data_IF_336729427996
#
_entry.id   IF_336729427996
#
_cell.length_a   1.000
_cell.length_b   1.000
_cell.length_c   1.000
_cell.angle_alpha   90.00
_cell.angle_beta   90.00
_cell.angle_gamma   90.00
#
_symmetry.space_group_name_H-M   'P 1'
#
loop_
_entity.id
_entity.type
_entity.pdbx_description
1 polymer ?
#
# COMPACT_ATOMS: atom_id res chain seq x y z
N UNK A 1 2.94 -2.84 -8.66
CA UNK A 1 4.48 -3.06 -9.00
C UNK A 1 5.01 -2.94 -7.69
N UNK A 2 5.88 -3.42 -6.96
CA UNK A 2 7.17 -3.27 -6.25
C UNK A 2 8.17 -3.88 -6.45
N UNK A 3 9.39 -3.38 -6.56
CA UNK A 3 10.88 -3.79 -7.02
C UNK A 3 12.06 -3.22 -6.37
N UNK A 4 12.65 -4.21 -5.93
CA UNK A 4 13.73 -3.87 -4.73
C UNK A 4 15.15 -3.70 -5.79
N UNK A 5 15.77 -2.66 -5.62
CA UNK A 5 17.05 -2.16 -5.44
C UNK A 5 17.74 -3.13 -6.69
N UNK A 6 17.83 -4.72 -5.89
CA UNK A 6 18.47 -5.64 -6.95
C UNK A 6 18.01 -5.47 -8.65
N UNK A 7 16.77 -5.36 -8.52
CA UNK A 7 15.86 -5.64 -9.79
C UNK A 7 16.25 -4.43 -10.66
N UNK A 8 16.85 -3.54 -10.32
CA UNK A 8 16.67 -2.06 -10.68
C UNK A 8 18.46 -1.81 -11.06
N UNK A 9 18.37 -1.15 -12.39
CA UNK A 9 19.61 -0.15 -13.12
C UNK A 9 20.38 0.73 -11.79
N UNK A 10 19.55 1.67 -11.19
CA UNK A 10 19.85 2.88 -10.36
C UNK A 10 20.40 2.05 -9.17
N UNK A 11 19.78 0.59 -8.41
CA UNK A 11 20.04 -0.04 -7.39
C UNK A 11 19.33 0.51 -6.42
N UNK A 12 18.05 0.96 -6.54
CA UNK A 12 16.79 1.40 -5.59
C UNK A 12 15.64 1.13 -6.01
N UNK A 13 14.98 0.57 -5.17
CA UNK A 13 13.39 0.52 -4.99
C UNK A 13 12.62 1.38 -6.08
N UNK A 14 11.52 0.86 -6.57
CA UNK A 14 10.58 1.19 -7.33
C UNK A 14 9.41 0.75 -7.00
N UNK A 15 8.47 1.51 -7.65
CA UNK A 15 7.18 1.08 -7.35
C UNK A 15 6.33 1.70 -8.24
N UNK A 16 5.27 0.75 -8.70
CA UNK A 16 4.41 1.19 -9.61
C UNK A 16 2.95 1.15 -9.49
N UNK A 17 2.13 1.72 -10.21
CA UNK A 17 0.34 1.78 -9.38
C UNK A 17 -0.22 1.90 -10.89
N UNK A 18 -1.56 0.81 -11.71
CA UNK A 18 -2.09 1.82 -12.19
C UNK A 18 -3.03 1.73 -11.57
N UNK A 19 -4.17 3.05 -11.24
CA UNK A 19 -5.12 3.68 -10.79
C UNK A 19 -6.40 3.19 -11.61
N UNK A 20 -7.24 1.92 -11.43
CA UNK A 20 -8.64 1.73 -11.72
C UNK A 20 -9.58 2.52 -10.66
N UNK A 21 -10.10 3.65 -11.37
CA UNK A 21 -11.17 3.78 -10.05
C UNK A 21 -12.52 4.73 -11.26
N UNK A 22 -13.58 4.77 -10.66
CA UNK A 22 -14.65 5.50 -10.80
C UNK A 22 -14.53 6.96 -10.89
N UNK A 23 -13.23 7.53 -10.41
CA UNK A 23 -13.18 9.08 -10.24
C UNK A 23 -11.96 8.97 -10.69
N UNK A 24 -12.04 9.42 -12.19
CA UNK A 24 -10.96 9.83 -13.15
C UNK A 24 -10.35 10.89 -13.33
N UNK A 25 -10.94 11.80 -12.64
CA UNK A 25 -10.35 13.36 -12.13
C UNK A 25 -9.48 13.56 -10.85
N UNK A 26 -7.98 13.37 -11.36
CA UNK A 26 -6.92 13.35 -9.96
C UNK A 26 -5.91 14.48 -10.06
N UNK A 27 -5.54 15.03 -8.97
CA UNK A 27 -4.04 15.62 -9.22
C UNK A 27 -3.33 15.24 -7.79
N UNK A 28 -1.74 15.31 -8.21
CA UNK A 28 -0.88 15.31 -6.81
C UNK A 28 -0.85 16.44 -6.30
N UNK A 29 -1.09 16.66 -4.86
CA UNK A 29 -1.22 17.47 -3.91
C UNK A 29 -0.05 17.12 -2.90
N UNK A 30 0.23 18.74 -2.58
CA UNK A 30 1.65 18.96 -1.41
C UNK A 30 0.40 18.95 -0.01
N UNK A 31 1.65 18.14 1.03
CA UNK A 31 0.95 18.52 2.33
C UNK A 31 2.01 18.69 2.86
N UNK A 32 1.34 19.33 4.38
CA UNK A 32 2.47 19.74 5.47
C UNK A 32 1.47 19.69 6.57
N UNK A 33 1.46 18.65 7.05
CA UNK A 33 -0.04 18.36 8.46
C UNK A 33 0.81 18.14 9.15
N UNK A 34 1.69 18.35 9.98
CA UNK A 34 2.92 17.75 11.26
C UNK A 34 2.90 16.31 10.62
N UNK A 35 4.58 16.41 11.05
CA UNK A 35 4.84 15.12 10.42
C UNK A 35 5.94 15.55 9.82
N UNK A 36 6.11 14.26 8.83
CA UNK A 36 6.63 14.19 7.68
C UNK A 36 5.86 14.75 6.53
N UNK A 37 6.55 16.08 5.42
CA UNK A 37 5.62 16.58 4.34
C UNK A 37 5.54 15.22 3.08
N UNK A 38 4.93 15.45 2.32
CA UNK A 38 4.48 14.35 1.46
C UNK A 38 3.71 14.79 0.23
N UNK A 39 3.66 14.08 -1.11
CA UNK A 39 3.07 14.22 -2.06
C UNK A 39 2.48 13.05 -2.23
N UNK A 40 1.16 13.65 -2.28
CA UNK A 40 -0.22 12.53 -2.59
C UNK A 40 -0.67 12.59 -3.89
N UNK A 41 -1.82 11.60 -4.56
CA UNK A 41 -2.38 11.50 -4.97
C UNK A 41 -3.65 11.74 -4.83
N UNK A 42 -4.79 12.97 -5.19
CA UNK A 42 -5.79 12.15 -4.27
C UNK A 42 -7.31 12.71 -5.54
N UNK A 43 -8.19 12.79 -5.14
CA UNK A 43 -9.37 13.10 -5.95
C UNK A 43 -9.19 14.16 -5.89
N UNK A 44 -9.92 14.60 -7.35
CA UNK A 44 -9.73 16.24 -7.75
C UNK A 44 -10.67 17.15 -7.25
N UNK A 45 -12.21 16.42 -6.76
CA UNK A 45 -13.33 17.00 -6.15
C UNK A 45 -12.82 17.13 -4.44
N UNK A 46 -12.14 15.73 -3.90
CA UNK A 46 -11.73 15.91 -2.85
C UNK A 46 -10.33 15.81 -2.35
N UNK A 47 -9.74 17.35 -2.63
CA UNK A 47 -8.16 17.99 -2.69
C UNK A 47 -7.66 17.16 -0.66
N UNK A 48 -8.77 17.44 -0.03
CA UNK A 48 -7.89 17.13 1.60
C UNK A 48 -8.53 15.72 1.86
N UNK A 49 -9.27 15.07 0.37
CA UNK A 49 -9.45 13.62 1.46
C UNK A 49 -8.47 12.69 1.16
N UNK A 50 -8.68 11.45 1.09
CA UNK A 50 -8.08 10.48 0.65
C UNK A 50 -6.76 10.07 0.06
N UNK A 51 -5.90 9.82 0.40
CA UNK A 51 -4.47 9.86 -0.65
C UNK A 51 -4.24 8.36 -1.18
N UNK A 52 -4.28 8.27 -2.74
CA UNK A 52 -4.43 6.88 -3.14
C UNK A 52 -3.18 6.16 -3.57
N UNK A 53 -2.44 6.86 -3.48
CA UNK A 53 -0.60 6.83 -3.28
C UNK A 53 0.28 8.15 -3.40
N UNK A 54 1.53 7.77 -2.76
CA UNK A 54 2.44 9.40 -2.58
C UNK A 54 3.56 8.42 -1.73
N UNK A 55 4.52 9.53 -1.76
CA UNK A 55 5.85 9.41 -1.34
C UNK A 55 6.27 10.90 -0.24
N UNK A 56 6.66 11.03 0.84
CA UNK A 56 7.24 11.86 1.52
C UNK A 56 8.54 11.93 1.61
N UNK A 57 9.07 13.25 2.45
CA UNK A 57 10.45 13.76 2.28
C UNK A 57 11.49 12.89 2.59
N UNK A 58 11.09 11.68 3.45
CA UNK A 58 11.79 10.55 4.08
C UNK A 58 12.51 9.43 3.03
N UNK A 59 11.81 9.46 1.44
CA UNK A 59 11.49 8.64 0.70
C UNK A 59 10.74 7.20 1.18
N UNK A 60 9.95 7.59 2.16
CA UNK A 60 9.02 6.53 2.29
C UNK A 60 7.81 6.77 1.31
N UNK A 61 7.33 5.52 0.54
CA UNK A 61 6.36 5.48 -0.49
C UNK A 61 5.43 4.56 -0.33
N UNK A 62 4.09 4.90 -0.80
CA UNK A 62 3.11 4.07 -0.12
C UNK A 62 1.92 3.97 -1.65
N UNK A 63 1.59 2.72 -2.19
CA UNK A 63 0.18 2.56 -2.90
C UNK A 63 -0.58 1.66 -2.00
N UNK A 64 -1.58 1.14 -2.85
CA UNK A 64 -2.56 0.28 -2.76
C UNK A 64 -3.14 -0.29 -3.80
N UNK A 65 -3.83 -1.73 -3.56
CA UNK A 65 -4.55 -2.37 -4.82
C UNK A 65 -5.82 -2.73 -3.60
N UNK A 66 -7.55 -2.54 -4.07
CA UNK A 66 -8.38 -3.55 -3.17
C UNK A 66 -7.79 -4.54 -3.22
N UNK A 67 -8.55 -5.46 -2.43
CA UNK A 67 -8.54 -7.12 -2.35
C UNK A 67 -9.50 -7.41 -2.22
N UNK A 68 -9.84 -8.24 -2.74
CA UNK A 68 -11.60 -8.81 -2.71
C UNK A 68 -11.55 -10.45 -2.32
N UNK A 69 -10.74 -10.91 -2.01
CA UNK A 69 -10.78 -12.50 -1.63
C UNK A 69 -10.22 -12.53 0.05
N UNK A 70 -9.81 -11.41 0.72
CA UNK A 70 -8.69 -11.50 2.13
C UNK A 70 -10.04 -11.51 3.10
N UNK A 71 -11.45 -10.89 3.33
CA UNK A 71 -12.32 -9.89 4.09
C UNK A 71 -12.86 -11.51 4.51
N UNK A 72 -13.10 -11.65 6.22
CA UNK A 72 -13.19 -12.68 6.84
C UNK A 72 -14.60 -12.35 7.44
N UNK A 73 -14.88 -11.19 7.66
CA UNK A 73 -16.01 -10.55 8.31
C UNK A 73 -17.23 -10.08 7.73
N UNK A 74 -18.46 -9.70 8.26
CA UNK A 74 -19.35 -8.84 7.73
C UNK A 74 -19.45 -7.01 7.97
N UNK A 75 -18.16 -6.67 8.21
CA UNK A 75 -18.02 -5.40 8.68
C UNK A 75 -18.41 -4.74 6.90
N UNK A 76 -19.23 -3.72 7.31
CA UNK A 76 -19.67 -2.98 6.01
C UNK A 76 -19.17 -1.73 5.54
N UNK A 77 -18.29 -1.12 6.83
CA UNK A 77 -18.01 0.29 6.48
C UNK A 77 -16.26 -0.02 6.29
N UNK A 78 -16.08 0.30 5.43
CA UNK A 78 -14.63 -0.15 4.67
C UNK A 78 -14.39 1.33 4.34
N UNK A 79 -13.38 1.28 3.19
CA UNK A 79 -12.69 2.68 2.55
C UNK A 79 -11.66 3.46 3.53
N UNK A 80 -11.27 2.96 4.53
CA UNK A 80 -10.38 3.62 4.71
C UNK A 80 -9.04 3.38 4.56
N UNK A 81 -8.78 3.31 3.13
CA UNK A 81 -7.44 2.65 2.87
C UNK A 81 -6.48 4.24 2.43
N UNK A 82 -7.16 5.34 2.07
CA UNK A 82 -6.38 6.08 1.52
C UNK A 82 -6.33 7.27 2.66
N UNK A 83 -7.39 7.05 3.47
CA UNK A 83 -7.13 7.65 4.81
C UNK A 83 -5.49 7.07 5.86
N UNK A 84 -5.52 5.69 6.08
CA UNK A 84 -4.63 5.09 6.31
C UNK A 84 -3.33 5.69 5.56
N UNK A 85 -3.20 5.30 4.41
CA UNK A 85 -1.99 5.80 3.89
C UNK A 85 -1.51 7.12 3.98
N UNK A 86 -2.67 7.74 3.67
CA UNK A 86 -2.21 9.25 4.49
C UNK A 86 -1.77 9.64 5.89
N UNK A 87 -2.26 8.65 6.78
CA UNK A 87 -1.41 8.98 8.12
C UNK A 87 -0.08 8.37 8.06
N UNK A 88 -0.05 7.16 7.30
CA UNK A 88 1.44 6.40 7.08
C UNK A 88 2.36 7.76 6.50
N UNK A 89 2.23 8.34 5.61
CA UNK A 89 3.03 9.17 5.01
C UNK A 89 3.66 10.09 5.79
N UNK A 90 2.86 10.53 7.04
CA UNK A 90 2.94 11.80 7.92
C UNK A 90 4.01 10.77 8.46
N UNK A 91 3.96 9.84 9.11
CA UNK A 91 4.45 9.00 10.50
C UNK A 91 6.00 7.84 10.10
N UNK A 92 5.67 7.49 8.80
CA UNK A 92 6.73 6.44 8.50
C UNK A 92 7.56 6.72 7.70
N UNK A 93 8.83 6.26 7.87
CA UNK A 93 10.41 6.03 7.13
C UNK A 93 10.85 5.33 6.05
N UNK A 94 10.69 4.35 7.10
CA UNK A 94 10.95 2.73 6.59
C UNK A 94 9.53 1.72 6.39
N UNK A 95 9.98 0.49 5.87
CA UNK A 95 9.15 -0.17 5.95
C UNK A 95 8.76 -1.28 7.12
N UNK A 96 9.68 -0.80 8.14
CA UNK A 96 9.63 -1.16 9.27
C UNK A 96 8.79 -0.46 9.88
N UNK A 97 8.72 0.90 10.37
CA UNK A 97 7.99 1.90 11.11
C UNK A 97 6.37 2.24 10.11
N UNK A 98 6.06 1.52 8.89
CA UNK A 98 4.67 1.03 8.31
C UNK A 98 4.61 -0.03 9.03
N UNK A 99 4.90 -1.14 9.37
CA UNK A 99 4.31 -2.44 10.30
C UNK A 99 4.28 -2.44 11.19
N UNK A 100 5.19 -0.96 12.09
CA UNK A 100 4.95 -1.48 13.76
C UNK A 100 3.68 0.37 13.53
N UNK A 101 3.40 0.82 12.70
CA UNK A 101 2.26 1.34 11.94
C UNK A 101 0.76 1.21 12.10
N UNK A 102 0.80 0.17 11.89
CA UNK A 102 -0.38 -1.42 11.45
C UNK A 102 -0.71 -1.76 12.82
N UNK A 103 0.64 -2.35 13.74
CA UNK A 103 0.33 -2.84 14.81
C UNK A 103 -0.40 -1.66 15.67
N UNK A 104 -0.13 -0.73 15.41
CA UNK A 104 -1.16 0.23 16.44
C UNK A 104 -2.33 1.27 16.17
N UNK A 105 -2.51 0.07 15.27
CA UNK A 105 -4.08 0.71 14.77
C UNK A 105 -5.21 0.10 15.34
N UNK A 106 -6.29 0.97 15.86
CA UNK A 106 -7.16 0.23 16.69
C UNK A 106 -7.76 -0.91 15.32
N UNK A 107 -8.82 -2.03 16.08
CA UNK A 107 -9.26 -3.07 15.36
C UNK A 107 -11.03 -2.48 15.40
N UNK A 108 -11.58 -2.90 14.48
CA UNK A 108 -11.49 -2.91 12.80
C UNK A 108 -10.33 -2.22 12.14
N UNK A 109 -9.61 -2.58 11.65
CA UNK A 109 -8.79 -1.96 10.73
C UNK A 109 -9.97 -0.66 9.58
N UNK A 110 -10.74 -1.13 9.25
CA UNK A 110 -11.87 -1.04 8.16
C UNK A 110 -10.76 -0.89 6.98
N UNK A 111 -10.07 -1.43 6.19
CA UNK A 111 -9.38 -2.23 5.02
C UNK A 111 -9.69 -3.19 4.65
N UNK A 112 -9.59 -3.16 3.19
CA UNK A 112 -9.32 -4.51 2.59
C UNK A 112 -8.66 -4.61 1.48
N UNK A 113 -7.14 -4.45 2.04
CA UNK A 113 -6.38 -3.77 0.49
C UNK A 113 -4.95 -4.44 0.67
N UNK A 114 -4.10 -4.97 -0.64
CA UNK A 114 -2.92 -4.55 -0.78
C UNK A 114 -1.91 -3.49 -0.80
N UNK A 115 -1.19 -3.10 0.99
CA UNK A 115 -0.79 -2.17 0.92
C UNK A 115 1.22 -2.36 -0.05
N UNK A 116 1.53 -1.76 -0.89
CA UNK A 116 2.42 -1.63 -1.22
C UNK A 116 3.73 -0.51 -0.80
N UNK A 117 4.60 -0.72 -0.39
CA UNK A 117 5.51 0.29 0.05
C UNK A 117 7.04 -0.08 -0.06
N UNK A 118 7.57 0.81 -0.24
CA UNK A 118 8.98 0.72 -0.21
C UNK A 118 9.66 2.26 0.38
N UNK A 119 10.83 2.00 0.54
CA UNK A 119 11.66 3.23 1.42
C UNK A 119 13.28 3.43 0.57
N UNK A 120 13.60 4.77 1.31
CA UNK A 120 14.79 4.96 0.42
C UNK A 120 16.34 4.11 1.55
N UNK A 121 16.31 2.70 2.25
CA UNK A 121 16.98 2.24 2.48
C UNK A 121 16.90 0.98 2.37
N UNK A 122 16.17 0.80 1.25
CA UNK A 122 15.98 -0.52 -0.20
C UNK A 122 14.78 -1.30 0.56
N UNK A 123 14.35 -1.01 1.42
CA UNK A 123 13.11 -1.40 2.06
C UNK A 123 12.12 -1.82 0.50
N UNK A 124 11.07 -2.71 0.89
CA UNK A 124 10.12 -2.75 -0.63
C UNK A 124 9.29 -4.84 -0.01
N UNK A 125 7.90 -4.19 0.35
CA UNK A 125 7.12 -5.10 0.34
C UNK A 125 5.28 -4.83 0.38
N UNK A 126 5.00 -5.70 0.61
CA UNK A 126 3.47 -5.75 0.37
C UNK A 126 3.18 -6.39 1.78
N UNK A 127 1.63 -5.67 2.07
CA UNK A 127 0.97 -6.37 3.33
C UNK A 127 -0.07 -6.01 2.88
N UNK A 128 -1.11 -7.37 2.99
CA UNK A 128 -2.02 -7.77 2.79
C UNK A 128 -2.92 -8.03 3.79
N UNK A 129 -3.58 -7.02 3.63
CA UNK A 129 -4.50 -6.20 5.05
C UNK A 129 -6.08 -6.67 4.80
N UNK A 130 -6.53 -7.38 6.21
CA UNK A 130 -8.35 -7.26 6.71
C UNK A 130 -8.31 -6.09 7.73
N UNK A 131 -9.56 -6.68 8.10
CA UNK A 131 -9.89 -5.72 9.58
C UNK A 131 -9.42 -6.13 10.38
N UNK A 132 -8.46 -7.14 10.69
CA UNK A 132 -8.28 -7.94 11.90
C UNK A 132 -6.55 -7.69 11.84
N UNK A 133 -5.96 -8.34 10.72
CA UNK A 133 -4.46 -8.38 10.80
C UNK A 133 -4.18 -8.35 9.37
N UNK A 134 -2.78 -8.48 9.23
CA UNK A 134 -2.02 -8.09 7.87
C UNK A 134 -0.89 -9.14 7.83
N UNK A 135 -0.42 -9.73 6.41
CA UNK A 135 0.26 -10.70 6.08
C UNK A 135 1.40 -9.56 4.86
N UNK A 136 2.75 -9.62 5.85
CA UNK A 136 3.76 -9.42 4.81
C UNK A 136 4.41 -10.36 4.03
N UNK A 137 4.46 -9.56 2.63
CA UNK A 137 4.99 -10.22 1.42
C UNK A 137 6.45 -8.91 1.50
N UNK A 138 7.57 -9.86 1.76
CA UNK A 138 8.77 -8.86 1.58
C UNK A 138 9.79 -9.63 0.26
N UNK A 139 9.23 -8.40 -0.35
CA UNK A 139 9.78 -8.64 -2.00
C UNK A 139 11.41 -9.17 -1.73
N UNK A 140 12.43 -8.34 -0.89
CA UNK A 140 14.09 -8.58 -0.46
C UNK A 140 14.47 -10.28 -0.06
N UNK A 141 13.40 -11.02 0.77
CA UNK A 141 12.99 -12.50 0.38
C UNK A 141 13.20 -13.37 -0.89
N UNK A 142 14.82 -14.21 -1.03
CA UNK A 142 14.66 -14.49 -2.48
C UNK A 142 13.52 -15.37 -2.37
N UNK A 143 13.17 -16.50 -1.56
CA UNK A 143 12.27 -17.71 -1.38
C UNK A 143 11.00 -17.12 -2.31
N UNK A 144 10.53 -16.07 -1.84
CA UNK A 144 9.03 -15.49 -1.99
C UNK A 144 9.40 -14.38 -3.64
N UNK A 145 10.40 -13.83 -3.46
CA UNK A 145 10.57 -12.68 -5.00
C UNK A 145 12.06 -12.93 -5.59
N UNK A 146 12.36 -14.27 -6.01
CA UNK A 146 13.87 -14.56 -6.65
C UNK A 146 14.55 -13.27 -7.48
N UNK A 147 13.35 -13.16 -8.09
CA UNK A 147 13.72 -11.97 -9.09
C UNK A 147 13.86 -10.91 -8.45
N UNK A 148 13.42 -10.36 -7.41
CA UNK A 148 13.72 -9.36 -6.50
C UNK A 148 12.50 -8.24 -6.87
N UNK A 149 10.85 -8.97 -7.43
CA UNK A 149 10.04 -7.77 -7.31
C UNK A 149 8.90 -8.84 -7.17
N UNK A 150 7.51 -8.31 -6.80
CA UNK A 150 6.46 -8.66 -6.35
C UNK A 150 5.84 -7.41 -7.64
N UNK A 151 4.47 -8.57 -7.46
CA UNK A 151 3.10 -8.14 -8.94
C UNK A 151 1.68 -8.25 -8.04
N UNK A 152 1.50 -7.51 -7.23
CA UNK A 152 -0.24 -7.36 -6.98
C UNK A 152 -1.44 -7.30 -8.27
N UNK A 153 -2.58 -7.27 -8.25
CA UNK A 153 -3.85 -7.12 -7.98
C UNK A 153 -4.60 -6.98 -7.56
N UNK A 154 -6.10 -7.26 -7.65
CA UNK A 154 -6.93 -6.84 -6.67
C UNK A 154 -7.24 -8.34 -5.70
N UNK A 155 -5.92 -9.04 -5.49
CA UNK A 155 -6.01 -10.30 -4.86
C UNK A 155 -4.85 -10.67 -3.74
N UNK A 156 -5.22 -10.75 -3.03
CA UNK A 156 -3.98 -11.62 -2.21
C UNK A 156 -4.15 -12.56 -2.18
N UNK A 157 -2.34 -13.56 -1.93
CA UNK A 157 -2.36 -14.41 -1.96
C UNK A 157 -2.72 -15.58 -0.73
N UNK A 158 -2.69 -14.61 0.53
CA UNK A 158 -3.31 -15.55 2.12
C UNK A 158 -4.78 -15.20 1.62
N UNK A 159 -5.48 -14.70 0.82
CA UNK A 159 -6.79 -14.98 0.29
C UNK A 159 -7.21 -16.46 0.44
N UNK A 160 -8.78 -16.16 0.07
CA UNK A 160 -9.36 -17.31 -0.11
C UNK A 160 -9.36 -17.44 -1.45
N UNK A 161 -8.57 -18.95 -2.13
CA UNK A 161 -9.00 -19.06 -3.69
C UNK A 161 -9.97 -19.46 -4.06
N UNK A 162 -10.75 -19.67 -3.49
CA UNK A 162 -12.66 -20.30 -3.84
C UNK A 162 -13.37 -19.64 -4.62
N UNK A 163 -13.40 -18.29 -4.74
CA UNK A 163 -14.09 -16.79 -5.19
C UNK A 163 -13.85 -16.64 -6.63
N UNK A 164 -12.87 -16.89 -7.27
CA UNK A 164 -12.96 -16.88 -8.66
C UNK A 164 -13.16 -15.48 -8.79
N UNK A 165 -12.85 -14.11 -8.30
CA UNK A 165 -13.37 -12.88 -8.88
C UNK A 165 -12.00 -11.98 -8.74
N UNK A 166 -10.93 -12.69 -8.32
CA UNK A 166 -9.61 -12.40 -7.82
C UNK A 166 -8.68 -12.76 -9.04
N UNK A 167 -8.55 -12.04 -9.99
CA UNK A 167 -7.33 -12.43 -10.96
C UNK A 167 -5.83 -12.53 -10.76
N UNK A 168 -4.93 -13.58 -10.55
CA UNK A 168 -3.74 -13.40 -10.30
C UNK A 168 -3.97 -13.67 -11.81
N UNK A 169 -2.79 -12.82 -12.32
CA UNK A 169 -2.51 -13.08 -13.76
C UNK A 169 -0.93 -12.95 -14.15
#
# INVERSE_FOLDING_TARGET
IIITGKATLAGRPLMWTHRDTGAPYNHIGYFDEGGYRFLGLVNSDDPEGAVWTGSNETGFSIMNTASYNLKDDDIKEMDQEGNLMRKALRVCKTVQDFEHFLDTLPRPMRVEANFGVIDAYGGAAYYETNNERYYKKDANDPNLAPEGYLIYTNFSFEGRTDEGKGYVR
#
